data_IF_356676432143
#
_entry.id   IF_356676432143
#
_cell.length_a   1.000
_cell.length_b   1.000
_cell.length_c   1.000
_cell.angle_alpha   90.00
_cell.angle_beta   90.00
_cell.angle_gamma   90.00
#
_symmetry.space_group_name_H-M   'P 1'
#
loop_
_entity.id
_entity.type
_entity.pdbx_description
1 polymer ?
#
# COMPACT_ATOMS: atom_id res chain seq x y z
N UNK A 1 -4.47 -53.42 -31.57
CA UNK A 1 -3.63 -52.41 -30.93
C UNK A 1 -3.87 -50.90 -30.98
N UNK A 2 -4.80 -50.89 -29.97
CA UNK A 2 -5.33 -49.52 -29.75
C UNK A 2 -5.00 -49.50 -28.03
N UNK A 3 -3.94 -48.34 -27.55
CA UNK A 3 -4.16 -48.76 -26.30
C UNK A 3 -4.95 -46.89 -25.99
N UNK A 4 -6.07 -46.95 -24.83
CA UNK A 4 -6.10 -45.78 -24.63
C UNK A 4 -5.71 -44.64 -23.59
N UNK A 5 -5.89 -43.30 -23.64
CA UNK A 5 -5.77 -42.53 -23.05
C UNK A 5 -6.54 -42.30 -22.23
N UNK A 6 -6.68 -43.15 -20.86
CA UNK A 6 -7.25 -42.43 -19.45
C UNK A 6 -6.72 -42.89 -18.44
N UNK A 7 -5.53 -41.57 -18.00
CA UNK A 7 -5.41 -40.77 -16.68
C UNK A 7 -5.12 -38.77 -16.37
N UNK A 8 -5.33 -38.40 -17.43
CA UNK A 8 -6.00 -37.02 -17.86
C UNK A 8 -7.38 -36.38 -16.91
N UNK A 9 -8.46 -37.51 -16.33
CA UNK A 9 -9.22 -36.81 -15.90
C UNK A 9 -9.43 -37.02 -14.23
N UNK A 10 -8.88 -37.52 -13.87
CA UNK A 10 -8.78 -38.55 -12.32
C UNK A 10 -8.30 -37.29 -11.45
N UNK A 11 -7.28 -36.13 -11.50
CA UNK A 11 -6.55 -34.75 -10.69
C UNK A 11 -7.72 -33.71 -10.85
N UNK A 12 -8.15 -33.53 -11.55
CA UNK A 12 -9.67 -32.50 -12.08
C UNK A 12 -10.46 -32.32 -11.34
N UNK A 13 -10.94 -33.47 -11.29
CA UNK A 13 -12.24 -33.93 -10.06
C UNK A 13 -12.04 -33.82 -8.43
N UNK A 14 -10.41 -34.66 -8.34
CA UNK A 14 -10.68 -34.49 -6.78
C UNK A 14 -9.84 -33.08 -6.55
N UNK A 15 -9.20 -31.85 -7.48
CA UNK A 15 -8.80 -30.98 -6.66
C UNK A 15 -10.35 -29.94 -6.52
N UNK A 16 -11.14 -29.85 -7.55
CA UNK A 16 -12.93 -29.08 -7.56
C UNK A 16 -13.54 -30.06 -6.32
N UNK A 17 -13.58 -31.23 -5.89
CA UNK A 17 -14.57 -31.43 -4.91
C UNK A 17 -13.87 -31.30 -3.29
N UNK A 18 -12.91 -30.94 -3.15
CA UNK A 18 -12.25 -31.06 -1.28
C UNK A 18 -12.09 -29.38 -1.69
N UNK A 19 -12.60 -28.23 -2.33
CA UNK A 19 -12.78 -26.77 -2.17
C UNK A 19 -14.08 -26.65 -1.96
N UNK A 20 -15.10 -27.52 -2.80
CA UNK A 20 -16.53 -27.03 -1.94
C UNK A 20 -16.78 -27.52 -1.11
N UNK A 21 -16.20 -28.82 -0.26
CA UNK A 21 -16.39 -29.69 0.88
C UNK A 21 -16.35 -28.41 2.07
N UNK A 22 -14.85 -27.90 1.53
CA UNK A 22 -14.80 -26.96 2.68
C UNK A 22 -15.41 -26.07 2.95
N UNK A 23 -15.65 -25.31 2.03
CA UNK A 23 -16.78 -24.17 2.01
C UNK A 23 -18.41 -24.47 2.37
N UNK A 24 -18.68 -25.64 1.84
CA UNK A 24 -19.92 -25.99 2.58
C UNK A 24 -20.10 -26.20 3.73
N UNK A 25 -18.94 -27.30 4.74
CA UNK A 25 -18.41 -27.17 6.29
C UNK A 25 -18.69 -25.97 6.67
N UNK A 26 -17.96 -24.80 6.08
CA UNK A 26 -18.09 -23.24 7.14
C UNK A 26 -19.74 -22.92 6.86
N UNK A 27 -20.28 -23.34 5.49
CA UNK A 27 -21.74 -22.93 5.43
C UNK A 27 -22.52 -23.34 6.18
N UNK A 28 -22.54 -24.74 6.69
CA UNK A 28 -23.81 -25.22 7.93
C UNK A 28 -23.66 -25.47 9.03
N UNK A 29 -22.40 -24.77 9.59
CA UNK A 29 -22.22 -24.77 11.34
C UNK A 29 -21.84 -23.56 12.25
N UNK A 30 -22.27 -22.32 11.46
CA UNK A 30 -22.64 -21.00 12.05
C UNK A 30 -24.36 -21.02 12.57
N UNK A 31 -24.25 -21.27 13.82
CA UNK A 31 -25.56 -21.13 14.42
C UNK A 31 -26.06 -19.66 13.81
N UNK A 32 -27.36 -19.59 13.71
CA UNK A 32 -28.27 -18.39 13.18
C UNK A 32 -27.64 -16.79 14.41
N UNK A 33 -27.45 -17.63 15.26
CA UNK A 33 -26.67 -16.79 16.76
C UNK A 33 -25.41 -15.52 16.29
N UNK A 34 -25.02 -16.10 15.31
CA UNK A 34 -23.45 -15.42 14.64
C UNK A 34 -23.94 -14.73 13.92
N UNK A 35 -25.13 -14.60 12.81
CA UNK A 35 -25.49 -13.43 12.02
C UNK A 35 -26.18 -12.70 12.47
N UNK A 36 -26.92 -12.88 13.60
CA UNK A 36 -27.42 -11.73 14.59
C UNK A 36 -26.77 -11.26 15.38
N UNK A 37 -25.41 -11.34 15.62
CA UNK A 37 -24.80 -10.48 16.64
C UNK A 37 -23.94 -9.81 15.44
N UNK A 38 -23.55 -9.81 14.13
CA UNK A 38 -23.44 -9.57 13.02
C UNK A 38 -24.18 -8.47 12.43
N UNK A 39 -25.16 -8.42 12.64
CA UNK A 39 -26.74 -7.50 11.89
C UNK A 39 -26.79 -6.66 13.72
N UNK A 40 -27.00 -6.56 14.59
CA UNK A 40 -26.70 -6.04 15.24
C UNK A 40 -25.58 -5.13 15.90
N UNK A 41 -24.22 -5.66 15.38
CA UNK A 41 -23.05 -4.77 14.96
C UNK A 41 -22.76 -3.33 14.43
N UNK A 42 -23.68 -3.83 13.48
CA UNK A 42 -24.55 -2.87 12.26
C UNK A 42 -25.37 -1.53 12.35
N UNK A 43 -26.05 -2.62 13.06
CA UNK A 43 -27.45 -1.60 13.92
C UNK A 43 -26.90 -0.50 14.22
N UNK A 44 -26.26 -1.11 15.94
CA UNK A 44 -25.84 -0.27 17.25
C UNK A 44 -25.14 0.67 16.33
N UNK A 45 -24.08 0.33 15.10
CA UNK A 45 -22.74 1.42 14.47
C UNK A 45 -24.04 2.56 13.58
N UNK A 46 -25.15 2.64 13.37
CA UNK A 46 -25.91 2.95 12.71
C UNK A 46 -27.01 3.55 13.00
N UNK A 47 -27.11 3.64 14.70
CA UNK A 47 -27.91 4.79 15.81
C UNK A 47 -27.46 5.65 16.06
N UNK A 48 -25.89 5.10 16.96
CA UNK A 48 -24.54 6.09 17.30
C UNK A 48 -23.84 6.49 16.12
N UNK A 49 -24.20 7.44 15.12
CA UNK A 49 -23.16 8.54 14.03
C UNK A 49 -22.12 8.59 14.39
N UNK A 50 -21.27 7.23 13.88
CA UNK A 50 -19.45 7.60 13.80
C UNK A 50 -19.21 8.40 12.85
N UNK A 51 -19.43 10.09 12.98
CA UNK A 51 -18.65 10.85 12.48
C UNK A 51 -17.58 10.52 12.46
N UNK A 52 -16.72 10.11 11.47
CA UNK A 52 -15.21 10.60 11.45
C UNK A 52 -15.37 11.80 11.32
N UNK A 53 -14.69 12.35 12.37
CA UNK A 53 -14.12 14.05 12.55
C UNK A 53 -12.76 13.24 11.88
N UNK A 54 -12.50 14.27 10.81
CA UNK A 54 -10.90 14.11 10.44
C UNK A 54 -10.84 15.11 11.56
N UNK A 55 -9.21 14.92 12.43
CA UNK A 55 -9.14 16.03 13.09
C UNK A 55 -8.36 17.17 12.68
N UNK A 56 -9.34 18.30 12.54
CA UNK A 56 -8.94 19.10 12.67
C UNK A 56 -7.64 19.78 13.76
N UNK A 57 -6.77 19.87 13.77
CA UNK A 57 -5.31 20.12 14.17
C UNK A 57 -5.20 21.41 14.76
N UNK A 58 -6.05 21.69 16.18
CA UNK A 58 -6.59 22.69 16.98
C UNK A 58 -4.84 23.63 17.32
N UNK A 59 -4.88 24.61 16.56
CA UNK A 59 -3.42 25.85 17.17
C UNK A 59 -3.74 25.35 18.21
N UNK A 60 -2.57 25.50 19.34
CA UNK A 60 -2.15 25.91 20.38
C UNK A 60 -1.20 27.39 20.05
N UNK A 61 -2.41 28.67 19.58
CA UNK A 61 -1.73 29.75 19.45
C UNK A 61 -2.93 30.73 19.95
N UNK A 62 -3.29 31.25 21.02
CA UNK A 62 -4.73 32.46 21.36
C UNK A 62 -4.60 33.47 20.26
N UNK A 63 -6.49 33.29 20.37
CA UNK A 63 -6.99 34.33 19.72
C UNK A 63 -6.84 34.84 18.47
N UNK A 64 -7.45 34.12 17.92
CA UNK A 64 -8.47 34.93 16.41
C UNK A 64 -9.51 34.10 15.81
N UNK A 65 -11.09 34.11 15.93
CA UNK A 65 -12.04 33.91 14.99
C UNK A 65 -11.71 34.27 13.77
N UNK A 66 -11.30 33.67 12.53
CA UNK A 66 -11.59 34.19 11.73
C UNK A 66 -11.37 32.63 10.14
N UNK A 67 -12.23 32.08 9.37
CA UNK A 67 -12.62 31.48 8.45
C UNK A 67 -11.74 31.32 7.36
N UNK A 68 -10.84 30.85 7.23
CA UNK A 68 -9.75 31.22 5.96
C UNK A 68 -10.57 31.09 4.82
N UNK A 69 -10.45 32.17 3.76
CA UNK A 69 -10.99 31.78 2.67
C UNK A 69 -10.60 30.82 1.54
N UNK A 70 -11.50 30.41 0.45
CA UNK A 70 -11.48 29.10 -0.04
C UNK A 70 -10.53 28.92 -0.69
N UNK A 71 -9.64 30.04 -1.41
CA UNK A 71 -8.35 29.93 -2.09
C UNK A 71 -7.01 29.92 -1.06
N UNK A 72 -6.96 29.93 0.41
CA UNK A 72 -6.15 30.45 0.97
C UNK A 72 -5.84 28.13 1.54
N UNK A 73 -7.00 27.90 1.50
CA UNK A 73 -7.01 26.46 1.48
C UNK A 73 -6.46 25.36 0.63
N UNK A 74 -6.40 25.77 -0.37
CA UNK A 74 -5.77 25.28 -1.64
C UNK A 74 -4.55 25.49 -1.92
N UNK A 75 -3.94 26.94 -1.52
CA UNK A 75 -2.73 26.99 -1.22
C UNK A 75 -1.90 26.81 -0.08
N UNK A 76 -2.67 26.16 0.56
CA UNK A 76 -2.15 25.50 2.16
C UNK A 76 -1.51 24.20 1.80
N UNK A 77 -2.63 23.52 1.29
CA UNK A 77 -2.66 22.02 0.67
C UNK A 77 -1.69 21.93 -0.66
N UNK A 78 -1.38 22.95 -1.48
CA UNK A 78 -0.20 22.39 -2.35
C UNK A 78 1.09 23.42 -1.49
N UNK A 79 1.25 23.51 -0.94
CA UNK A 79 2.25 23.92 0.08
C UNK A 79 2.74 22.80 1.00
N UNK A 80 1.61 22.09 1.43
CA UNK A 80 1.78 20.97 2.11
C UNK A 80 2.48 19.84 1.30
N UNK A 81 1.79 19.57 0.15
CA UNK A 81 2.55 18.49 -1.09
C UNK A 81 3.57 18.69 -1.55
N UNK A 82 4.30 19.73 -1.55
CA UNK A 82 5.51 20.75 -1.76
C UNK A 82 6.66 19.95 -1.52
N UNK A 83 6.50 19.58 0.11
CA UNK A 83 7.16 19.75 1.19
C UNK A 83 7.41 17.63 1.43
N UNK A 84 6.24 17.07 0.82
CA UNK A 84 5.80 15.20 0.99
C UNK A 84 7.57 14.76 0.41
N UNK A 85 8.51 15.44 -0.62
CA UNK A 85 9.70 14.04 -1.01
C UNK A 85 11.12 14.88 -0.04
N UNK A 86 10.64 16.02 0.81
CA UNK A 86 12.00 16.68 1.45
C UNK A 86 12.64 15.90 2.46
N UNK A 87 14.18 16.03 1.94
CA UNK A 87 15.16 15.65 3.64
C UNK A 87 14.32 15.85 4.34
N UNK A 88 14.67 17.21 5.56
CA UNK A 88 13.39 17.22 6.15
C UNK A 88 11.87 17.61 6.54
N UNK A 89 11.53 16.59 7.22
CA UNK A 89 9.78 16.40 6.91
C UNK A 89 9.68 16.95 8.73
N UNK A 90 8.55 17.38 8.62
CA UNK A 90 7.87 17.54 9.98
C UNK A 90 6.76 15.91 9.97
N UNK A 91 6.28 15.85 11.17
CA UNK A 91 6.24 13.91 11.48
C UNK A 91 4.70 14.32 10.89
N UNK A 92 3.81 15.18 10.34
CA UNK A 92 2.81 15.18 9.75
C UNK A 92 2.72 15.18 8.47
N UNK A 93 3.88 15.69 8.21
CA UNK A 93 4.40 15.61 6.59
C UNK A 93 4.32 13.80 5.79
N UNK A 94 5.13 13.38 7.25
CA UNK A 94 5.48 12.08 6.61
C UNK A 94 4.13 11.37 6.63
N UNK A 95 3.25 11.31 7.89
CA UNK A 95 1.88 10.58 7.90
C UNK A 95 1.09 10.55 6.83
N UNK A 96 0.93 11.88 6.43
CA UNK A 96 0.34 12.27 4.75
C UNK A 96 0.60 11.40 3.77
N UNK A 97 2.05 11.52 3.68
CA UNK A 97 2.42 10.70 2.64
C UNK A 97 2.55 9.88 2.35
N UNK A 98 2.60 8.65 4.09
CA UNK A 98 2.56 7.32 3.93
C UNK A 98 0.99 6.62 3.73
N UNK A 99 0.03 7.76 4.28
CA UNK A 99 -1.46 7.67 3.52
C UNK A 99 -1.52 7.18 2.55
N UNK A 100 -1.03 8.26 1.40
CA UNK A 100 -1.53 8.39 -0.21
C UNK A 100 -0.65 7.33 -0.66
N UNK A 101 0.57 6.53 0.00
CA UNK A 101 0.73 5.53 -0.29
C UNK A 101 0.88 4.26 -0.15
N UNK A 102 0.16 4.15 1.19
CA UNK A 102 -1.12 2.99 1.43
C UNK A 102 -2.10 2.84 0.60
N UNK A 103 -3.03 4.23 0.01
CA UNK A 103 -3.70 4.21 -0.84
C UNK A 103 -3.47 3.31 -1.95
N UNK A 104 -2.70 4.20 -2.15
CA UNK A 104 -2.37 3.61 -3.61
C UNK A 104 -1.39 2.14 -4.15
N UNK A 105 -1.08 1.64 -3.16
CA UNK A 105 -0.13 0.20 -2.84
C UNK A 105 -1.56 -0.60 -2.71
N UNK A 106 -2.61 -0.57 -2.13
CA UNK A 106 -4.09 -1.00 -1.72
C UNK A 106 -4.32 -0.96 -2.68
N UNK A 107 -4.70 0.13 -4.24
CA UNK A 107 -5.36 0.25 -5.18
C UNK A 107 -4.61 -0.73 -6.15
N UNK A 108 -3.17 -0.57 -6.21
CA UNK A 108 -2.25 -1.65 -7.04
C UNK A 108 -2.68 -2.78 -6.64
N UNK A 109 -2.95 -3.13 -5.46
CA UNK A 109 -2.25 -4.68 -5.14
C UNK A 109 -3.81 -5.49 -5.24
N UNK A 110 -4.63 -4.80 -5.20
CA UNK A 110 -6.45 -5.42 -4.91
C UNK A 110 -7.07 -5.67 -6.42
N UNK A 111 -6.68 -4.18 -7.14
CA UNK A 111 -6.83 -4.01 -8.40
C UNK A 111 -6.09 -5.16 -9.49
N UNK A 112 -4.59 -4.97 -9.41
CA UNK A 112 -3.62 -6.02 -10.24
C UNK A 112 -4.06 -7.43 -9.80
N UNK A 113 -4.62 -7.96 -8.26
CA UNK A 113 -5.17 -9.39 -8.39
C UNK A 113 -6.36 -9.92 -9.55
N UNK A 114 -7.05 -8.39 -9.44
CA UNK A 114 -8.66 -9.29 -10.29
C UNK A 114 -7.95 -9.53 -11.62
N UNK A 115 -6.71 -9.00 -12.51
CA UNK A 115 -5.81 -9.16 -13.85
C UNK A 115 -4.92 -10.41 -13.65
N UNK A 116 -4.00 -10.39 -12.47
CA UNK A 116 -2.67 -11.42 -12.10
C UNK A 116 -3.11 -12.96 -11.45
N UNK A 117 -4.44 -12.68 -10.80
CA UNK A 117 -4.91 -14.02 -9.43
C UNK A 117 -3.83 -13.61 -8.85
N UNK A 118 -2.58 -13.18 -8.35
CA UNK A 118 -1.98 -12.76 -7.52
C UNK A 118 -1.54 -11.32 -6.68
N UNK A 119 -1.73 -11.37 -5.30
CA UNK A 119 -1.26 -10.31 -4.26
C UNK A 119 0.06 -9.92 -4.37
N UNK A 120 0.96 -9.31 -5.42
CA UNK A 120 2.19 -8.92 -5.62
C UNK A 120 3.10 -8.34 -4.51
N UNK A 121 2.37 -7.72 -2.97
CA UNK A 121 2.92 -7.09 -2.29
C UNK A 121 2.99 -8.49 -0.94
N UNK A 122 2.67 -9.50 -0.89
CA UNK A 122 2.52 -10.52 -0.11
C UNK A 122 3.78 -11.72 -0.11
N UNK A 123 4.44 -10.95 -0.19
CA UNK A 123 6.39 -11.46 0.33
C UNK A 123 5.64 -12.86 1.32
N UNK A 124 5.17 -12.92 2.32
CA UNK A 124 5.54 -13.96 3.12
C UNK A 124 4.67 -15.28 1.94
N UNK A 125 3.36 -14.64 1.32
CA UNK A 125 3.17 -15.64 0.32
C UNK A 125 3.31 -16.64 -0.71
N UNK A 126 4.81 -15.61 -1.35
CA UNK A 126 5.60 -15.83 -2.14
C UNK A 126 6.71 -16.97 -1.92
N UNK A 127 7.45 -16.38 -0.28
CA UNK A 127 8.18 -17.38 0.55
C UNK A 127 7.48 -18.93 0.63
N UNK A 128 6.11 -19.29 1.45
CA UNK A 128 5.94 -20.30 1.66
C UNK A 128 5.61 -20.93 0.14
N UNK A 129 5.31 -20.28 -1.07
CA UNK A 129 4.58 -21.11 -2.40
C UNK A 129 6.20 -21.31 -2.87
N UNK A 130 7.15 -20.81 -2.77
CA UNK A 130 8.62 -21.10 -3.05
C UNK A 130 8.62 -22.36 -2.40
N UNK A 131 9.11 -22.54 -1.27
CA UNK A 131 9.33 -23.99 -0.40
C UNK A 131 8.09 -24.82 -0.68
N UNK A 132 6.48 -24.80 -0.72
CA UNK A 132 6.03 -26.04 -1.26
C UNK A 132 6.10 -26.55 -2.62
N UNK A 133 6.58 -25.63 -3.45
CA UNK A 133 6.87 -25.49 -4.38
C UNK A 133 7.88 -26.30 -5.28
N UNK A 134 8.86 -26.26 -4.11
CA UNK A 134 10.35 -27.13 -3.87
C UNK A 134 9.83 -28.44 -3.91
N UNK A 135 8.92 -28.88 -2.41
CA UNK A 135 8.75 -30.22 -1.88
C UNK A 135 7.81 -31.10 -3.34
N UNK A 136 6.43 -30.23 -3.81
CA UNK A 136 5.92 -30.55 -4.54
C UNK A 136 6.37 -30.93 -6.14
N UNK A 137 7.86 -29.97 -6.59
CA UNK A 137 7.99 -30.49 -7.63
C UNK A 137 7.45 -29.54 -8.69
N UNK A 138 6.33 -28.53 -8.83
CA UNK A 138 5.93 -27.94 -8.92
C UNK A 138 6.95 -26.60 -9.71
N UNK A 139 7.39 -27.10 -10.79
CA UNK A 139 8.65 -26.26 -11.55
C UNK A 139 7.90 -24.69 -12.24
N UNK A 140 6.74 -24.43 -12.73
CA UNK A 140 6.51 -23.14 -12.80
C UNK A 140 6.13 -22.43 -11.64
N UNK A 141 5.25 -22.86 -10.29
CA UNK A 141 5.12 -22.16 -9.45
C UNK A 141 6.32 -22.15 -8.76
N UNK A 142 7.18 -22.51 -8.73
CA UNK A 142 8.91 -22.56 -8.13
C UNK A 142 9.18 -21.34 -8.58
N UNK A 143 9.37 -20.87 -9.81
CA UNK A 143 9.98 -19.88 -11.32
C UNK A 143 9.29 -19.12 -11.29
N UNK A 144 8.12 -18.89 -10.62
CA UNK A 144 6.87 -17.54 -10.40
C UNK A 144 7.24 -17.09 -9.54
N UNK A 145 7.32 -17.56 -8.04
CA UNK A 145 7.32 -17.43 -6.94
C UNK A 145 8.73 -16.93 -6.98
N UNK A 146 9.83 -17.25 -7.02
CA UNK A 146 11.54 -16.88 -7.18
C UNK A 146 11.86 -15.94 -8.11
N UNK A 147 11.01 -15.73 -8.96
CA UNK A 147 11.32 -14.78 -9.77
C UNK A 147 10.23 -13.20 -9.19
N UNK A 148 9.28 -13.36 -8.50
CA UNK A 148 9.19 -12.42 -7.80
C UNK A 148 9.82 -12.02 -6.61
N UNK A 149 10.10 -13.25 -6.23
CA UNK A 149 10.74 -12.65 -4.47
C UNK A 149 11.82 -11.79 -4.95
N UNK A 150 12.96 -11.93 -6.16
CA UNK A 150 13.44 -11.51 -7.03
C UNK A 150 13.86 -10.29 -7.10
N UNK A 151 12.78 -9.95 -8.37
CA UNK A 151 12.05 -8.76 -8.53
C UNK A 151 11.83 -7.62 -7.44
N UNK A 152 11.16 -8.43 -6.23
CA UNK A 152 10.51 -7.14 -5.35
C UNK A 152 12.30 -6.97 -4.98
N UNK A 153 13.37 -8.11 -4.72
CA UNK A 153 14.50 -7.56 -3.73
C UNK A 153 15.18 -6.13 -4.77
N UNK A 154 15.25 -6.75 -6.22
CA UNK A 154 15.48 -5.50 -7.33
C UNK A 154 14.88 -4.45 -7.14
N UNK A 155 13.63 -4.30 -6.84
CA UNK A 155 13.32 -2.98 -6.93
C UNK A 155 13.00 -1.94 -5.38
N UNK A 156 13.29 -2.69 -4.30
CA UNK A 156 13.90 -2.20 -3.46
C UNK A 156 15.47 -2.01 -3.55
N UNK A 157 16.24 -2.45 -3.76
CA UNK A 157 17.24 -2.34 -4.24
C UNK A 157 17.36 -0.97 -5.07
N UNK A 158 16.60 -0.78 -6.00
CA UNK A 158 16.96 0.31 -6.97
C UNK A 158 16.35 1.52 -6.44
N UNK A 159 14.87 1.50 -5.28
CA UNK A 159 15.20 2.73 -4.79
C UNK A 159 16.21 3.37 -3.82
N UNK A 160 17.09 1.77 -3.15
CA UNK A 160 18.34 2.33 -2.24
C UNK A 160 19.25 2.97 -3.01
N UNK A 161 19.60 2.63 -4.45
CA UNK A 161 20.58 3.32 -5.54
C UNK A 161 19.99 4.73 -5.77
N UNK A 162 18.41 4.70 -6.25
CA UNK A 162 18.20 6.67 -6.73
C UNK A 162 18.07 7.14 -5.04
N UNK A 163 17.93 6.74 -4.37
CA UNK A 163 17.93 7.57 -2.82
C UNK A 163 19.04 7.97 -2.76
N UNK A 164 19.66 7.47 -2.57
CA UNK A 164 21.84 7.01 -2.37
C UNK A 164 22.46 8.42 -3.62
N UNK A 165 22.15 8.07 -4.74
CA UNK A 165 22.21 8.98 -6.29
C UNK A 165 21.86 10.22 -5.70
N UNK A 166 20.76 10.34 -5.28
CA UNK A 166 19.73 11.76 -4.95
C UNK A 166 20.29 12.51 -3.70
N UNK A 167 20.75 11.56 -2.73
CA UNK A 167 21.83 12.32 -1.53
C UNK A 167 23.09 12.63 -2.00
N UNK A 168 23.99 11.84 -2.86
CA UNK A 168 25.48 12.05 -3.21
C UNK A 168 24.98 13.93 -4.56
N UNK A 169 24.02 13.59 -5.28
CA UNK A 169 23.87 14.78 -5.92
C UNK A 169 23.15 16.08 -5.10
N UNK A 170 22.86 16.54 -3.95
CA UNK A 170 22.35 16.83 -3.11
C UNK A 170 21.06 17.83 -3.22
N UNK A 171 20.50 16.81 -3.60
CA UNK A 171 18.90 16.91 -4.01
C UNK A 171 17.89 17.42 -2.86
N UNK A 172 17.49 18.36 -3.12
CA UNK A 172 16.55 18.77 -1.74
C UNK A 172 15.21 17.73 -1.84
N UNK A 173 15.00 17.25 -2.88
CA UNK A 173 13.47 15.97 -3.13
C UNK A 173 13.62 14.60 -3.21
N UNK A 174 14.94 14.14 -2.32
CA UNK A 174 15.27 12.94 -2.27
C UNK A 174 14.52 11.99 -2.72
N UNK A 175 13.19 11.53 -2.32
CA UNK A 175 12.45 10.41 -2.75
C UNK A 175 11.24 10.93 -4.03
N UNK A 176 11.85 11.73 -4.75
CA UNK A 176 11.10 12.36 -6.13
C UNK A 176 11.65 11.29 -7.01
N UNK A 177 12.88 10.86 -7.24
CA UNK A 177 13.37 9.86 -8.11
C UNK A 177 12.44 8.15 -8.07
N UNK A 178 12.84 7.76 -7.28
CA UNK A 178 12.10 6.66 -6.78
C UNK A 178 10.26 6.63 -6.91
N UNK A 179 9.84 7.56 -7.27
CA UNK A 179 8.29 8.09 -6.78
C UNK A 179 8.03 7.91 -8.39
N UNK A 180 9.00 8.74 -9.22
CA UNK A 180 8.73 9.24 -10.49
C UNK A 180 8.97 7.64 -11.33
N UNK A 181 9.97 6.72 -11.09
CA UNK A 181 9.93 5.82 -11.58
C UNK A 181 8.96 4.64 -11.24
N UNK A 182 8.46 4.56 -10.01
CA UNK A 182 7.22 3.82 -9.62
C UNK A 182 5.72 4.08 -10.58
N UNK A 183 5.39 5.68 -10.51
CA UNK A 183 4.64 6.06 -11.24
C UNK A 183 4.97 5.50 -12.98
N UNK A 184 6.05 5.90 -13.77
CA UNK A 184 6.30 5.16 -14.57
C UNK A 184 5.82 3.62 -15.37
N UNK A 185 6.30 3.04 -13.80
CA UNK A 185 6.33 1.64 -14.09
C UNK A 185 4.60 1.23 -13.98
N UNK A 186 4.31 2.15 -13.49
CA UNK A 186 2.38 1.62 -13.24
C UNK A 186 2.24 2.47 -14.64
N UNK A 187 2.50 3.43 -15.42
CA UNK A 187 2.05 3.23 -16.94
C UNK A 187 2.25 2.47 -17.65
N UNK A 188 3.31 1.76 -17.35
CA UNK A 188 3.80 0.90 -18.25
C UNK A 188 2.99 -0.73 -17.95
N UNK A 189 3.13 -0.92 -16.95
CA UNK A 189 1.66 -1.82 -16.36
C UNK A 189 0.69 -1.72 -16.92
N UNK A 190 0.00 -0.77 -16.92
CA UNK A 190 -1.18 -0.24 -17.74
C UNK A 190 -1.13 -0.93 -19.24
N UNK A 191 -0.33 -0.29 -19.73
CA UNK A 191 -0.10 -0.72 -21.64
C UNK A 191 -0.18 -1.85 -21.60
N UNK A 192 1.28 -2.47 -20.96
CA UNK A 192 1.29 -3.70 -20.86
C UNK A 192 0.22 -4.68 -20.80
N UNK A 193 -0.45 -4.80 -19.71
CA UNK A 193 -1.61 -5.55 -19.26
C UNK A 193 -2.50 -4.70 -20.66
N UNK A 194 -3.07 -3.70 -20.73
CA UNK A 194 -3.96 -3.36 -22.14
C UNK A 194 -3.37 -4.11 -23.04
N UNK A 195 -2.25 -4.30 -23.60
CA UNK A 195 -1.60 -4.84 -25.02
C UNK A 195 -1.72 -6.19 -25.10
N UNK A 196 -1.44 -6.95 -23.54
CA UNK A 196 -1.86 -8.43 -23.11
C UNK A 196 -2.43 -9.23 -23.53
N UNK A 197 -4.55 -8.39 -23.11
CA UNK A 197 -5.52 -8.79 -23.60
C UNK A 197 -5.50 -8.99 -24.70
N UNK A 198 -5.18 -8.39 -25.52
CA UNK A 198 -5.49 -8.69 -27.20
C UNK A 198 -4.47 -9.78 -28.07
N UNK A 199 -2.97 -9.63 -26.94
CA UNK A 199 -2.09 -10.88 -27.75
C UNK A 199 -2.04 -11.44 -26.34
N UNK A 200 -2.78 -12.74 -26.16
CA UNK A 200 -2.27 -13.67 -25.29
C UNK A 200 -1.14 -14.53 -25.35
N UNK A 201 -0.04 -14.39 -24.69
CA UNK A 201 0.98 -15.11 -24.53
C UNK A 201 1.25 -16.22 -23.64
N UNK A 202 1.59 -17.17 -23.45
CA UNK A 202 2.27 -17.64 -21.75
C UNK A 202 2.87 -16.97 -20.54
N UNK A 203 3.47 -16.36 -21.67
CA UNK A 203 4.31 -15.58 -20.22
C UNK A 203 3.87 -13.97 -20.09
N UNK A 204 2.53 -13.75 -20.46
CA UNK A 204 1.86 -12.23 -20.38
C UNK A 204 1.68 -12.35 -18.68
N UNK A 205 1.05 -12.94 -18.33
CA UNK A 205 0.97 -13.22 -16.36
C UNK A 205 2.29 -12.95 -15.57
N UNK A 206 3.32 -14.06 -15.90
CA UNK A 206 4.56 -13.69 -15.14
C UNK A 206 5.07 -12.33 -15.39
N UNK A 207 5.12 -11.98 -16.97
CA UNK A 207 5.86 -10.97 -16.56
C UNK A 207 5.28 -9.58 -16.22
N UNK A 208 3.93 -9.49 -16.51
CA UNK A 208 3.23 -8.35 -14.88
C UNK A 208 3.61 -8.84 -13.83
N UNK A 209 2.72 -9.92 -13.08
CA UNK A 209 3.96 -10.75 -12.00
C UNK A 209 5.37 -10.07 -11.30
N UNK A 210 5.93 -10.25 -12.22
CA UNK A 210 7.02 -9.38 -12.07
C UNK A 210 7.66 -8.12 -12.07
N UNK A 211 6.98 -7.33 -12.61
CA UNK A 211 6.46 -6.11 -13.19
C UNK A 211 6.37 -5.46 -11.62
N UNK A 212 4.94 -6.11 -11.75
CA UNK A 212 4.01 -5.19 -10.25
C UNK A 212 4.84 -5.99 -8.80
N UNK A 213 5.78 -6.78 -8.96
CA UNK A 213 6.16 -7.77 -7.69
C UNK A 213 7.71 -6.52 -7.43
N UNK A 214 8.25 -5.96 -8.78
CA UNK A 214 9.49 -4.56 -8.76
C UNK A 214 9.22 -3.73 -8.45
N UNK A 215 7.70 -2.86 -8.64
CA UNK A 215 6.82 -1.64 -7.88
C UNK A 215 6.81 -1.38 -6.87
N UNK A 216 5.96 -3.02 -6.56
CA UNK A 216 6.19 -3.04 -4.92
C UNK A 216 7.14 -3.53 -4.17
N UNK A 217 8.36 -3.61 -4.40
CA UNK A 217 9.57 -3.65 -3.98
C UNK A 217 10.14 -2.33 -3.78
N UNK A 218 9.91 -1.23 -4.88
CA UNK A 218 10.06 0.09 -4.71
C UNK A 218 9.42 0.81 -3.79
N UNK A 219 8.15 0.29 -3.60
CA UNK A 219 7.05 1.22 -3.02
C UNK A 219 7.18 1.16 -1.34
N UNK A 220 7.50 -0.23 -0.94
CA UNK A 220 8.19 -0.66 0.24
C UNK A 220 8.90 0.51 0.64
N UNK A 221 10.23 -0.07 0.12
CA UNK A 221 11.64 1.21 0.06
C UNK A 221 11.64 2.52 0.61
N UNK A 222 10.37 2.56 -0.69
CA UNK A 222 10.40 4.41 -0.35
C UNK A 222 9.52 4.73 0.96
N UNK A 223 9.13 4.42 1.44
CA UNK A 223 7.94 4.35 2.27
C UNK A 223 8.77 3.85 3.88
N UNK A 224 9.54 3.06 3.55
CA UNK A 224 10.64 2.75 5.00
C UNK A 224 11.97 3.96 5.05
N UNK A 225 12.57 4.15 3.73
CA UNK A 225 13.12 5.36 4.03
C UNK A 225 12.42 6.52 4.03
N UNK A 226 11.55 6.97 3.34
CA UNK A 226 11.01 7.79 3.86
C UNK A 226 10.46 8.11 5.54
N UNK A 227 10.40 7.42 6.18
CA UNK A 227 9.87 7.02 7.12
C UNK A 227 10.66 7.10 8.37
N UNK A 228 11.88 7.02 8.10
CA UNK A 228 12.87 6.11 8.85
C UNK A 228 12.54 4.64 9.31
N UNK A 229 11.78 4.13 8.55
CA UNK A 229 11.97 2.00 9.20
C UNK A 229 10.20 2.64 9.93
N UNK A 230 9.92 3.64 10.25
CA UNK A 230 8.67 3.59 11.20
C UNK A 230 7.27 3.48 10.41
N UNK A 231 7.39 3.66 9.22
CA UNK A 231 6.10 3.55 8.21
C UNK A 231 6.39 2.51 7.30
N UNK A 232 5.20 1.31 7.23
CA UNK A 232 5.36 0.31 5.66
C UNK A 232 4.14 0.49 5.21
N UNK A 233 3.88 0.59 3.85
CA UNK A 233 2.78 0.84 3.35
C UNK A 233 1.73 -0.16 2.87
N UNK A 234 2.83 -1.39 2.26
CA UNK A 234 1.86 -2.86 2.19
C UNK A 234 2.25 -3.84 2.96
N UNK A 235 3.27 -3.25 4.62
CA UNK A 235 3.65 -4.34 5.13
C UNK A 235 2.13 -4.85 6.49
N UNK A 236 1.16 -5.12 5.67
CA UNK A 236 -0.04 -5.45 6.59
C UNK A 236 -0.10 -6.31 7.44
N UNK A 237 0.15 -7.23 7.36
CA UNK A 237 0.46 -8.17 8.74
C UNK A 237 1.16 -7.61 10.28
N UNK A 238 1.89 -6.62 10.02
CA UNK A 238 2.60 -5.55 10.98
C UNK A 238 1.65 -4.49 11.25
N UNK A 239 1.19 -4.28 10.34
CA UNK A 239 0.29 -3.28 10.64
C UNK A 239 -0.84 -3.39 11.50
N UNK A 240 -1.38 -4.55 11.11
CA UNK A 240 -2.69 -5.58 11.96
C UNK A 240 -2.19 -5.75 13.14
N UNK A 241 -0.85 -6.35 13.19
CA UNK A 241 -0.43 -6.93 14.30
C UNK A 241 -0.16 -5.84 15.42
N UNK A 242 0.12 -4.77 15.20
CA UNK A 242 0.62 -3.29 15.73
C UNK A 242 -0.92 -2.29 16.13
N UNK A 243 -1.53 -2.42 15.10
CA UNK A 243 -3.01 -1.91 16.03
C UNK A 243 -3.84 -2.77 17.19
N UNK A 244 -3.72 -3.72 17.12
CA UNK A 244 -4.14 -5.33 18.36
C UNK A 244 -3.65 -5.36 18.95
N UNK A 245 -2.06 -5.15 19.24
CA UNK A 245 -0.92 -5.03 20.26
C UNK A 245 -1.87 -2.99 20.80
N UNK A 246 -1.33 -2.24 20.46
CA UNK A 246 -2.39 -1.04 21.05
C UNK A 246 -3.42 -0.77 21.30
N UNK A 247 -4.81 -1.61 20.72
CA UNK A 247 -5.90 -1.91 21.02
C UNK A 247 -6.20 -2.19 22.23
N UNK A 248 -5.02 -3.58 22.65
CA UNK A 248 -4.98 -5.11 23.69
C UNK A 248 -4.60 -4.16 24.79
N UNK A 249 -3.50 -3.04 24.89
CA UNK A 249 -3.19 -2.19 25.72
C UNK A 249 -4.69 -1.17 26.09
N UNK A 250 -4.62 -0.49 25.39
CA UNK A 250 -6.24 0.13 25.47
C UNK A 250 -7.11 -0.24 26.36
N UNK A 251 -7.71 -1.28 26.33
CA UNK A 251 -8.69 -2.20 26.26
C UNK A 251 -8.39 -2.42 27.95
N UNK A 252 -6.94 -2.71 28.03
CA UNK A 252 -6.56 -3.31 29.79
C UNK A 252 -6.63 -2.41 30.59
N UNK A 253 -6.65 -0.46 30.24
CA UNK A 253 -6.35 0.19 30.90
C UNK A 253 -7.96 0.38 31.25
N UNK A 254 -8.86 0.41 30.44
CA UNK A 254 -10.53 0.22 30.40
C UNK A 254 -10.81 -0.74 31.41
N UNK A 255 -10.10 -2.24 31.64
CA UNK A 255 -10.83 -2.60 33.03
C UNK A 255 -9.61 -2.83 33.95
N UNK A 256 -8.93 -2.33 34.10
CA UNK A 256 -7.91 -1.76 35.66
C UNK A 256 -8.70 -0.28 36.39
N UNK A 257 -8.99 -0.59 37.11
CA UNK A 257 -9.48 -0.12 38.46
C UNK A 257 -8.81 0.22 39.92
N UNK A 258 -7.92 0.50 39.78
CA UNK A 258 -6.71 0.97 40.68
C UNK A 258 -6.08 1.61 40.65
N UNK A 259 -4.70 2.35 41.66
CA UNK A 259 -4.17 3.45 41.56
C UNK A 259 -2.65 3.18 41.05
N UNK A 260 -2.64 2.26 40.57
CA UNK A 260 -0.94 1.50 40.44
C UNK A 260 -1.11 1.94 38.94
N UNK A 261 0.42 2.70 38.92
CA UNK A 261 1.21 3.40 37.81
C UNK A 261 1.34 1.65 36.74
N UNK A 262 0.32 1.39 35.66
CA UNK A 262 0.53 0.34 35.10
C UNK A 262 1.70 0.97 34.04
N UNK A 263 3.07 0.33 33.99
CA UNK A 263 4.52 -0.04 33.67
C UNK A 263 3.86 0.58 31.42
N UNK A 264 2.54 -0.35 31.45
CA UNK A 264 1.85 -0.33 29.91
C UNK A 264 1.02 1.12 29.73
N UNK A 265 2.10 1.74 28.72
CA UNK A 265 1.44 2.87 27.87
C UNK A 265 1.11 2.95 27.00
N UNK A 266 -0.03 2.91 26.00
CA UNK A 266 -0.94 2.52 25.22
C UNK A 266 -0.04 4.07 24.48
N UNK A 267 0.19 3.59 23.42
CA UNK A 267 0.68 4.65 22.26
C UNK A 267 -0.16 4.93 21.09
N UNK A 268 -1.03 6.06 21.67
CA UNK A 268 -2.56 6.52 20.78
C UNK A 268 -1.80 7.09 19.35
N UNK A 269 -0.79 7.44 19.02
CA UNK A 269 0.37 8.48 18.07
C UNK A 269 0.26 7.13 16.94
N UNK A 270 0.96 6.30 17.22
CA UNK A 270 1.13 4.81 17.10
C UNK A 270 -0.28 4.22 16.41
N UNK A 271 -1.27 3.80 17.25
CA UNK A 271 -2.08 3.46 16.84
C UNK A 271 -3.57 4.47 16.01
N UNK A 272 -3.47 5.53 15.98
CA UNK A 272 -3.68 6.13 14.64
C UNK A 272 -3.04 6.23 13.61
N UNK A 273 -1.75 6.16 13.38
CA UNK A 273 -0.96 5.99 12.76
C UNK A 273 -1.16 4.59 11.71
N UNK A 274 -1.07 3.47 12.32
CA UNK A 274 -1.22 2.05 11.99
C UNK A 274 -2.79 1.57 11.61
N UNK A 275 -4.00 2.06 12.25
CA UNK A 275 -5.20 2.47 11.67
C UNK A 275 -5.59 3.21 10.31
N UNK A 276 -4.96 4.22 10.47
CA UNK A 276 -4.76 5.01 9.46
C UNK A 276 -4.47 4.47 7.75
N UNK A 277 -2.96 4.03 7.94
CA UNK A 277 -2.49 3.07 7.43
C UNK A 277 -3.40 1.65 6.51
N UNK A 278 -4.09 1.05 7.77
CA UNK A 278 -4.76 0.15 7.00
C UNK A 278 -6.34 0.70 6.34
N UNK A 279 -7.06 1.76 7.40
CA UNK A 279 -8.12 1.90 6.52
C UNK A 279 -7.64 3.23 4.98
N UNK A 280 -6.18 3.48 4.71
CA UNK A 280 -6.40 3.76 3.60
C UNK A 280 -5.88 2.91 2.72
N UNK A 281 -5.15 1.98 2.95
CA UNK A 281 -4.81 0.56 2.22
C UNK A 281 -5.88 -0.52 1.69
N UNK A 282 -7.17 0.15 2.67
CA UNK A 282 -8.33 -0.94 2.77
C UNK A 282 -9.13 -0.08 1.34
N UNK A 283 -9.37 1.52 1.64
CA UNK A 283 -9.97 2.19 1.27
C UNK A 283 -9.46 2.12 -0.41
N UNK A 284 -8.00 2.13 -0.75
CA UNK A 284 -7.20 1.99 -1.85
C UNK A 284 -7.57 0.73 -2.65
N UNK A 285 -7.88 -0.47 -1.66
CA UNK A 285 -7.64 -1.69 -2.45
C UNK A 285 -9.14 -1.84 -2.72
N UNK A 286 -10.85 -1.04 -2.39
CA UNK A 286 -11.88 -0.79 -2.60
C UNK A 286 -11.82 -0.01 -4.57
N UNK A 287 -11.24 1.05 -4.14
CA UNK A 287 -11.32 1.71 -5.51
C UNK A 287 -10.74 1.13 -6.75
N UNK A 288 -9.62 0.52 -6.16
CA UNK A 288 -8.51 -0.11 -7.48
C UNK A 288 -9.23 -1.52 -7.97
N UNK A 289 -9.78 -2.49 -7.06
CA UNK A 289 -10.53 -3.13 -7.25
C UNK A 289 -12.08 -2.97 -8.20
N UNK A 290 -12.51 -1.91 -7.85
CA UNK A 290 -13.44 -1.58 -8.69
C UNK A 290 -12.98 -0.48 -9.35
N UNK A 291 -11.96 0.16 -10.14
CA UNK A 291 -11.77 0.80 -10.94
C UNK A 291 -11.02 -0.30 -12.21
N UNK A 292 -10.32 -1.32 -11.44
CA UNK A 292 -10.00 -2.37 -12.64
C UNK A 292 -10.79 -3.06 -13.26
N UNK A 293 -12.20 -3.22 -12.13
CA UNK A 293 -13.35 -4.50 -12.57
C UNK A 293 -14.15 -3.57 -14.07
N UNK A 294 -14.20 -2.15 -13.69
CA UNK A 294 -14.77 -1.45 -14.62
C UNK A 294 -14.48 -0.81 -15.69
N UNK A 295 -13.35 -0.15 -15.67
CA UNK A 295 -12.63 0.49 -16.59
C UNK A 295 -11.38 0.06 -16.84
N UNK A 296 -10.88 -1.15 -16.28
CA UNK A 296 -9.64 -2.19 -16.97
C UNK A 296 -8.20 -1.29 -16.43
N UNK A 297 -7.20 -1.50 -17.71
CA UNK A 297 -6.31 -0.98 -17.36
C UNK A 297 -5.91 0.64 -17.18
N UNK A 298 -6.73 1.26 -17.57
CA UNK A 298 -7.52 2.58 -17.33
C UNK A 298 -7.14 3.32 -16.20
N UNK A 299 -7.86 2.23 -14.97
CA UNK A 299 -7.57 2.60 -13.53
C UNK A 299 -6.07 2.93 -13.25
N UNK A 300 -5.22 2.62 -13.91
CA UNK A 300 -4.00 3.17 -13.56
C UNK A 300 -3.06 4.13 -13.85
N UNK A 301 -3.97 4.70 -14.57
CA UNK A 301 -3.27 6.82 -15.03
C UNK A 301 -3.95 7.37 -13.44
N UNK A 302 -5.26 7.18 -12.89
CA UNK A 302 -5.46 8.31 -11.60
C UNK A 302 -3.84 7.16 -10.82
N UNK A 303 -3.94 6.96 -10.46
CA UNK A 303 -3.03 6.07 -9.47
C UNK A 303 -1.54 6.67 -10.10
N UNK A 304 -1.13 6.13 -10.96
CA UNK A 304 0.33 7.05 -11.38
C UNK A 304 0.33 8.26 -11.39
N UNK A 305 -0.69 9.25 -12.19
CA UNK A 305 -0.75 10.89 -11.91
C UNK A 305 -0.83 11.19 -10.51
N UNK A 306 -1.13 10.46 -9.13
CA UNK A 306 -1.17 10.96 -7.64
C UNK A 306 0.37 10.70 -7.37
N UNK A 307 0.66 9.74 -7.76
CA UNK A 307 2.58 9.94 -7.64
C UNK A 307 3.31 10.64 -8.28
N UNK A 308 2.53 11.25 -9.35
CA UNK A 308 3.14 12.06 -10.71
C UNK A 308 3.12 13.36 -9.40
N UNK A 309 2.18 13.71 -8.97
CA UNK A 309 1.46 14.95 -8.43
C UNK A 309 2.48 15.04 -7.06
N UNK A 310 2.75 13.43 -6.73
CA UNK A 310 3.52 13.94 -5.28
C UNK A 310 5.35 14.17 -5.67
N UNK A 311 5.95 13.52 -6.88
CA UNK A 311 7.07 13.89 -7.24
C UNK A 311 7.35 14.57 -8.08
N UNK A 312 6.81 15.49 -9.03
CA UNK A 312 6.63 16.43 -9.96
C UNK A 312 7.42 17.65 -9.86
N UNK A 313 6.44 18.37 -8.30
CA UNK A 313 6.85 19.58 -7.76
C UNK A 313 7.37 19.84 -7.68
N UNK A 314 8.02 18.96 -6.44
CA UNK A 314 9.45 19.07 -6.07
C UNK A 314 10.81 19.37 -7.15
N UNK A 315 10.62 18.55 -7.85
CA UNK A 315 11.28 17.89 -9.36
C UNK A 315 12.00 18.86 -9.84
N UNK A 316 10.11 20.04 -10.14
CA UNK A 316 10.55 21.17 -10.86
C UNK A 316 11.19 22.50 -10.26
N UNK A 317 11.03 22.49 -9.46
CA UNK A 317 11.49 23.36 -7.83
C UNK A 317 13.01 23.54 -8.02
N UNK A 318 13.84 22.07 -8.23
CA UNK A 318 15.08 22.04 -8.11
C UNK A 318 15.41 22.28 -9.01
N UNK A 319 14.82 21.86 -10.15
CA UNK A 319 15.78 22.19 -11.71
C UNK A 319 15.83 23.96 -11.73
N UNK A 320 14.67 24.78 -11.49
CA UNK A 320 14.33 26.16 -10.76
C UNK A 320 15.63 27.07 -10.19
N UNK A 321 15.27 26.26 -9.31
CA UNK A 321 16.89 26.42 -8.37
C UNK A 321 17.74 26.62 -8.63
N UNK A 322 18.76 24.87 -9.48
CA UNK A 322 20.38 24.79 -10.22
C UNK A 322 20.11 25.92 -11.56
N UNK A 323 19.10 26.77 -11.93
CA UNK A 323 18.89 27.20 -13.21
C UNK A 323 19.63 28.61 -12.68
N UNK A 324 19.38 29.45 -11.55
CA UNK A 324 19.35 30.43 -10.97
C UNK A 324 20.95 30.53 -10.65
N UNK A 325 21.63 31.71 -11.18
CA UNK A 325 22.70 31.88 -11.26
C UNK A 325 23.63 31.83 -9.73
N UNK A 326 24.74 32.07 -9.30
CA UNK A 326 25.21 31.57 -7.83
C UNK A 326 25.52 33.39 -7.27
N UNK A 327 24.29 33.53 -6.90
CA UNK A 327 24.93 34.94 -6.43
C UNK A 327 24.14 35.30 -5.07
N UNK A 328 23.52 34.68 -5.21
CA UNK A 328 22.75 34.71 -3.34
C UNK A 328 22.80 33.61 -2.00
N UNK A 329 23.54 32.67 -2.52
CA UNK A 329 23.80 31.45 -1.16
C UNK A 329 24.86 32.22 -0.09
N UNK A 330 25.41 32.69 0.32
CA UNK A 330 26.27 33.29 1.03
C UNK A 330 25.78 34.58 2.48
N UNK A 331 25.00 35.01 2.16
CA UNK A 331 23.63 36.05 3.29
C UNK A 331 23.50 34.97 4.56
N UNK A 332 22.85 35.14 5.56
CA UNK A 332 22.75 34.18 6.06
C UNK A 332 23.32 33.02 6.79
N UNK A 333 24.14 33.11 7.42
CA UNK A 333 24.84 31.73 8.60
C UNK A 333 24.66 32.67 9.46
#
# INVERSE_FOLDING_TARGET
>A
MVVNNSYANHETVFREKGIWKQAQFVRQRLPAQFLMAGATLLSVGQQRGFVILFPEIANTTTGASGRLPRGEAHTVAMRRIRFLTYRHRSRSTNSAFGLLLAFNAGAVNAGGFLVLHAYTSHMTGFASQLADSGVTGNRPLLLAALGAICAFVAGAAACAVLVSWARAHRLRAIYAPPLLLEAVLLLVFGIAGAVMLTWSTPFAVPMTVLLLSFIMGLQNAVGSKTSRGTIRTTHMTGNITDLGMELGKWAYKGFRHGPQPSQMHCDVVRMKRVAGLILMFVFGGFVGAFGFNRIGFICVVPLAALLLGLSMPPLVREKRLSALPYTFSRRES
#
